data_IF_138322882832
#
_entry.id   IF_138322882832
#
_cell.length_a   1.000
_cell.length_b   1.000
_cell.length_c   1.000
_cell.angle_alpha   90.00
_cell.angle_beta   90.00
_cell.angle_gamma   90.00
#
_symmetry.space_group_name_H-M   'P 1'
#
loop_
_entity.id
_entity.type
_entity.pdbx_description
1 polymer ?
#
# COMPACT_ATOMS: atom_id res chain seq x y z
N UNK A 1 -29.62 -24.93 16.01
CA UNK A 1 -30.52 -24.34 15.30
C UNK A 1 -29.53 -23.27 14.50
N UNK A 2 -28.93 -22.96 13.96
CA UNK A 2 -27.90 -22.09 13.32
C UNK A 2 -27.44 -21.71 11.72
N UNK A 3 -28.14 -22.87 10.93
CA UNK A 3 -27.21 -23.21 9.80
C UNK A 3 -28.06 -22.72 9.12
N UNK A 4 -29.12 -22.18 9.10
CA UNK A 4 -29.59 -21.15 8.16
C UNK A 4 -28.98 -19.74 8.26
N UNK A 5 -28.48 -19.51 9.33
CA UNK A 5 -28.04 -17.87 9.37
C UNK A 5 -27.04 -17.70 8.60
N UNK A 6 -26.19 -18.37 7.84
CA UNK A 6 -24.62 -18.16 6.90
C UNK A 6 -25.52 -19.17 5.23
N UNK A 7 -26.72 -18.78 5.30
CA UNK A 7 -26.90 -18.80 3.69
C UNK A 7 -26.44 -17.67 2.99
N UNK A 8 -25.59 -18.32 1.74
CA UNK A 8 -24.85 -17.11 1.35
C UNK A 8 -25.49 -16.46 1.04
N UNK A 9 -26.52 -16.19 0.38
CA UNK A 9 -27.66 -14.94 0.07
C UNK A 9 -27.84 -14.10 0.76
N UNK A 10 -27.62 -14.11 2.44
CA UNK A 10 -27.35 -13.30 3.15
C UNK A 10 -26.25 -12.00 2.90
N UNK A 11 -25.28 -13.11 2.97
CA UNK A 11 -23.74 -12.16 2.66
C UNK A 11 -23.64 -11.11 1.50
N UNK A 12 -24.30 -12.02 0.18
CA UNK A 12 -24.77 -11.60 -1.18
C UNK A 12 -25.09 -9.96 -0.90
N UNK A 13 -26.09 -10.12 -0.52
CA UNK A 13 -27.80 -8.85 0.11
C UNK A 13 -26.96 -7.75 0.96
N UNK A 14 -26.17 -8.17 1.87
CA UNK A 14 -25.03 -7.51 2.79
C UNK A 14 -24.31 -6.67 2.39
N UNK A 15 -23.36 -7.34 0.68
CA UNK A 15 -21.75 -6.80 0.42
C UNK A 15 -22.43 -6.11 -0.42
N UNK A 16 -24.09 -6.07 -0.96
CA UNK A 16 -24.51 -5.45 -1.93
C UNK A 16 -25.13 -3.84 -1.55
N UNK A 17 -25.64 -4.00 -0.43
CA UNK A 17 -26.15 -2.79 1.04
C UNK A 17 -24.76 -1.77 0.80
N UNK A 18 -23.81 -2.39 1.20
CA UNK A 18 -22.27 -2.16 1.67
C UNK A 18 -21.57 -1.48 0.26
N UNK A 19 -21.66 -1.84 -0.75
CA UNK A 19 -21.40 -1.54 -1.63
C UNK A 19 -22.09 -0.28 -2.36
N UNK A 20 -23.76 -0.31 -2.33
CA UNK A 20 -24.48 0.68 -2.56
C UNK A 20 -24.47 2.01 -1.35
N UNK A 21 -23.95 1.91 -0.23
CA UNK A 21 -23.80 3.01 0.52
C UNK A 21 -22.22 3.91 0.39
N UNK A 22 -21.02 2.83 -0.07
CA UNK A 22 -19.97 3.43 -0.38
C UNK A 22 -19.19 3.54 -1.11
N UNK A 23 -20.02 2.52 -2.88
CA UNK A 23 -20.03 2.61 -3.97
C UNK A 23 -18.79 1.90 -4.22
N UNK A 24 -18.84 1.24 -5.59
CA UNK A 24 -18.39 -0.14 -6.13
C UNK A 24 -16.23 0.71 -6.12
N UNK A 25 -15.88 1.88 -5.95
CA UNK A 25 -14.88 2.36 -6.01
C UNK A 25 -14.13 2.66 -4.48
N UNK A 26 -14.81 2.98 -3.67
CA UNK A 26 -14.28 3.24 -2.15
C UNK A 26 -14.00 1.41 -1.46
N UNK A 27 -15.23 0.67 -1.77
CA UNK A 27 -14.74 -0.54 -1.24
C UNK A 27 -13.49 -1.07 -1.31
N UNK A 28 -13.01 -1.27 -2.35
CA UNK A 28 -11.86 -1.67 -2.81
C UNK A 28 -10.66 -0.96 -2.48
N UNK A 29 -10.59 0.82 -2.70
CA UNK A 29 -9.56 1.14 -1.84
C UNK A 29 -9.52 1.08 -0.56
N UNK A 30 -10.57 1.22 0.18
CA UNK A 30 -10.63 0.72 1.59
C UNK A 30 -9.93 -0.52 1.91
N UNK A 31 -10.54 -1.94 1.53
CA UNK A 31 -9.94 -3.04 1.44
C UNK A 31 -8.29 -3.31 1.32
N UNK A 32 -7.73 -2.01 0.47
CA UNK A 32 -6.57 -2.08 -0.20
C UNK A 32 -5.58 -1.78 0.64
N UNK A 33 -6.10 -0.32 0.94
CA UNK A 33 -5.57 0.80 2.25
C UNK A 33 -5.09 0.28 3.99
N UNK A 34 -6.35 -0.83 3.78
CA UNK A 34 -6.23 -1.59 5.20
C UNK A 34 -5.42 -2.61 4.99
N UNK A 35 -5.45 -3.27 4.27
CA UNK A 35 -4.80 -4.37 3.94
C UNK A 35 -3.11 -4.18 3.56
N UNK A 36 -3.05 -3.39 3.30
CA UNK A 36 -1.43 -2.52 3.21
C UNK A 36 -1.20 -2.37 4.86
N UNK A 37 -2.18 -1.97 5.48
CA UNK A 37 -1.41 -1.84 6.99
C UNK A 37 -1.69 -2.99 7.95
N UNK A 38 -2.71 -4.01 7.46
CA UNK A 38 -2.75 -5.27 8.34
C UNK A 38 -1.70 -5.85 7.69
N UNK A 39 -1.38 -5.64 6.71
CA UNK A 39 0.54 -6.61 6.66
C UNK A 39 1.34 -6.47 6.78
N UNK A 40 1.60 -5.20 7.41
CA UNK A 40 2.70 -4.59 8.31
C UNK A 40 2.71 -5.12 9.82
N UNK A 41 1.00 -4.84 10.46
CA UNK A 41 0.87 -5.12 11.82
C UNK A 41 0.60 -6.58 11.54
N UNK A 42 0.91 -7.73 10.53
CA UNK A 42 0.91 -9.07 10.58
C UNK A 42 2.79 -9.10 10.45
N UNK A 43 3.57 -8.99 9.74
CA UNK A 43 4.84 -9.26 9.70
C UNK A 43 5.44 -9.12 10.83
N UNK A 44 4.55 -7.49 12.07
CA UNK A 44 5.24 -7.56 13.10
C UNK A 44 4.91 -8.10 14.07
N UNK A 45 3.53 -9.08 14.08
CA UNK A 45 2.99 -9.49 15.08
C UNK A 45 3.60 -10.79 14.69
N UNK A 46 4.11 -11.47 13.56
CA UNK A 46 4.47 -12.16 13.13
C UNK A 46 6.06 -12.60 13.69
N UNK A 47 6.67 -11.58 13.68
CA UNK A 47 8.22 -11.42 14.25
C UNK A 47 8.24 -11.64 15.74
N UNK A 48 7.65 -10.87 16.37
CA UNK A 48 7.29 -10.45 17.72
C UNK A 48 6.56 -12.67 18.11
N UNK A 49 5.97 -13.08 17.29
CA UNK A 49 5.31 -14.35 18.02
C UNK A 49 6.78 -16.00 17.46
N UNK A 50 7.61 -15.63 16.04
CA UNK A 50 8.51 -16.34 15.63
C UNK A 50 9.48 -16.11 16.96
N UNK A 51 9.90 -15.23 17.32
CA UNK A 51 11.18 -14.95 18.41
C UNK A 51 11.14 -15.74 19.81
N UNK A 52 9.43 -16.20 19.83
CA UNK A 52 9.24 -17.09 20.77
C UNK A 52 9.23 -18.59 19.80
N UNK A 53 9.38 -18.98 18.99
CA UNK A 53 9.68 -20.64 18.50
C UNK A 53 10.44 -20.57 17.42
N UNK A 54 11.84 -20.66 17.28
CA UNK A 54 12.42 -21.72 16.08
C UNK A 54 11.92 -22.00 14.62
N UNK A 55 12.60 -21.02 13.70
CA UNK A 55 12.46 -21.30 12.27
C UNK A 55 11.48 -22.07 11.42
N UNK A 56 11.42 -21.01 10.22
CA UNK A 56 11.12 -21.42 8.77
C UNK A 56 9.72 -21.11 8.30
N UNK A 57 9.50 -19.95 7.54
CA UNK A 57 8.90 -19.85 6.30
C UNK A 57 9.50 -18.63 4.97
N UNK A 58 9.96 -19.11 4.24
CA UNK A 58 10.54 -18.38 3.06
C UNK A 58 9.17 -18.43 2.23
N UNK A 59 8.24 -18.08 1.67
CA UNK A 59 7.66 -18.17 0.32
C UNK A 59 8.50 -17.53 -0.45
N UNK A 60 9.34 -17.86 -1.64
CA UNK A 60 10.15 -17.99 -2.56
C UNK A 60 8.71 -17.51 -3.91
N UNK A 61 8.73 -16.57 -4.32
CA UNK A 61 8.35 -16.77 -5.60
C UNK A 61 6.71 -16.73 -6.17
N UNK A 62 6.41 -15.68 -7.06
CA UNK A 62 5.30 -15.33 -7.86
C UNK A 62 4.21 -15.81 -8.43
N UNK A 63 3.33 -15.13 -8.73
CA UNK A 63 2.45 -15.01 -9.82
C UNK A 63 1.86 -13.35 -9.66
N UNK A 64 1.70 -12.98 -10.85
CA UNK A 64 2.13 -12.87 -12.42
C UNK A 64 1.60 -11.64 -12.91
N UNK A 65 2.71 -11.53 -13.63
CA UNK A 65 2.64 -10.44 -14.88
C UNK A 65 0.93 -9.84 -15.50
N UNK A 66 0.89 -8.28 -15.55
CA UNK A 66 1.01 -8.13 -17.03
C UNK A 66 1.47 -6.46 -16.82
N UNK A 67 2.35 -6.78 -17.77
CA UNK A 67 2.65 -5.70 -18.40
C UNK A 67 1.96 -4.89 -19.06
N UNK A 68 1.89 -3.26 -18.18
CA UNK A 68 1.39 -2.31 -19.47
C UNK A 68 2.22 -1.44 -19.68
N UNK A 69 2.91 -1.57 -20.60
CA UNK A 69 4.00 -0.57 -21.26
C UNK A 69 4.96 0.31 -20.68
N UNK A 70 6.27 0.47 -19.81
CA UNK A 70 7.28 0.95 -20.04
C UNK A 70 7.20 2.71 -20.87
N UNK A 71 6.70 3.59 -20.07
CA UNK A 71 7.66 4.63 -20.22
C UNK A 71 7.89 5.60 -19.12
N UNK A 72 9.13 5.18 -18.30
CA UNK A 72 9.38 6.07 -17.30
C UNK A 72 10.98 6.88 -18.44
N UNK A 73 10.47 8.12 -18.60
CA UNK A 73 11.40 8.94 -19.43
C UNK A 73 12.49 8.80 -18.94
N UNK A 74 13.45 8.08 -19.15
CA UNK A 74 14.72 8.23 -18.56
C UNK A 74 15.67 9.58 -18.84
N UNK A 75 15.82 10.01 -17.83
CA UNK A 75 17.04 11.31 -18.00
C UNK A 75 18.18 10.72 -17.26
N UNK A 76 19.18 11.02 -18.06
CA UNK A 76 20.82 10.58 -18.56
C UNK A 76 21.19 10.86 -17.37
N UNK A 77 21.97 9.81 -16.40
CA UNK A 77 22.92 10.46 -15.58
C UNK A 77 23.87 11.84 -16.07
N UNK A 78 23.33 13.06 -15.63
CA UNK A 78 24.51 13.93 -16.16
C UNK A 78 24.08 15.12 -15.52
N UNK A 79 22.69 15.36 -16.02
CA UNK A 79 21.97 16.27 -14.95
C UNK A 79 22.33 17.23 -13.82
N UNK A 80 22.96 17.53 -13.23
CA UNK A 80 23.57 17.76 -12.20
C UNK A 80 24.56 18.76 -12.51
N UNK A 81 24.09 19.95 -13.81
CA UNK A 81 24.42 21.39 -13.76
C UNK A 81 23.23 22.17 -14.02
N UNK A 82 23.11 21.87 -12.80
CA UNK A 82 22.14 23.41 -12.34
C UNK A 82 21.78 23.53 -11.09
N UNK A 83 23.32 22.92 -10.41
CA UNK A 83 23.63 23.17 -8.83
C UNK A 83 24.47 24.49 -9.14
N UNK A 84 24.19 25.85 -9.80
CA UNK A 84 24.52 27.07 -9.58
C UNK A 84 24.41 27.18 -8.26
N UNK A 85 25.57 27.92 -7.62
CA UNK A 85 25.99 28.10 -6.32
C UNK A 85 25.73 29.62 -6.50
N UNK A 86 25.22 30.58 -5.81
CA UNK A 86 25.34 31.96 -5.36
C UNK A 86 24.32 32.78 -5.89
N UNK A 87 23.34 33.26 -5.32
CA UNK A 87 23.36 34.52 -4.99
C UNK A 87 23.14 34.91 -3.21
N UNK A 88 23.80 35.09 -2.56
CA UNK A 88 24.04 35.67 -1.68
C UNK A 88 25.19 37.16 -1.59
N UNK A 89 24.36 38.36 -2.05
CA UNK A 89 25.16 39.41 -0.88
C UNK A 89 23.66 40.16 -0.70
N UNK A 90 23.98 41.11 0.43
CA UNK A 90 23.62 42.45 1.21
C UNK A 90 22.04 42.64 1.46
N UNK A 91 22.10 43.06 2.97
CA UNK A 91 22.06 43.98 3.48
C UNK A 91 21.64 44.28 5.38
N UNK A 92 22.83 44.07 5.35
CA UNK A 92 22.55 45.64 7.10
C UNK A 92 21.43 46.03 7.01
N UNK A 93 20.82 45.72 8.54
CA UNK A 93 20.16 46.18 9.38
C UNK A 93 20.39 46.17 11.04
N UNK A 94 20.77 45.92 11.92
CA UNK A 94 21.45 47.22 12.08
C UNK A 94 20.93 48.53 12.05
N UNK A 95 19.64 48.49 13.67
CA UNK A 95 19.78 49.42 13.99
C UNK A 95 18.50 49.20 15.18
#
# INVERSE_FOLDING_TARGET
MFRNALEPWHLVLLVLVIVLVFGSKKLPDMARSLGKSARILKSEAKAMKDDGGKQNATPAQSAEEPTPAQRTIQAAPGDVTSSRPVNEPTDSTQR
#
